data_IF_810840569474
#
_entry.id   IF_810840569474
#
_cell.length_a   1.000
_cell.length_b   1.000
_cell.length_c   1.000
_cell.angle_alpha   90.00
_cell.angle_beta   90.00
_cell.angle_gamma   90.00
#
_symmetry.space_group_name_H-M   'P 1'
#
loop_
_entity.id
_entity.type
_entity.pdbx_description
1 polymer ?
#
# COMPACT_ATOMS: atom_id res chain seq x y z
N UNK A 1 13.73 28.71 -0.09
CA UNK A 1 13.30 28.56 1.50
C UNK A 1 12.55 28.71 2.24
N UNK A 2 11.54 29.63 2.28
CA UNK A 2 10.33 30.43 2.85
C UNK A 2 8.99 28.64 2.66
N UNK A 3 8.99 28.19 1.67
CA UNK A 3 8.16 27.36 0.96
C UNK A 3 8.34 26.04 1.24
N UNK A 4 9.83 25.52 1.67
CA UNK A 4 9.91 24.66 2.34
C UNK A 4 9.67 24.10 3.72
N UNK A 5 9.95 25.39 4.77
CA UNK A 5 9.75 25.89 6.17
C UNK A 5 8.64 25.71 6.60
N UNK A 6 7.15 26.33 5.06
CA UNK A 6 5.88 26.06 5.82
C UNK A 6 5.47 24.79 5.26
N UNK A 7 5.97 24.15 4.97
CA UNK A 7 5.58 22.24 4.76
C UNK A 7 5.93 21.54 5.71
N UNK A 8 7.45 22.12 6.07
CA UNK A 8 8.12 21.44 7.55
C UNK A 8 7.53 21.73 8.53
N UNK A 9 6.61 22.47 8.73
CA UNK A 9 5.79 23.91 9.66
C UNK A 9 4.04 22.46 9.92
N UNK A 10 3.69 22.12 8.72
CA UNK A 10 2.75 21.33 8.76
C UNK A 10 2.67 20.02 8.81
N UNK A 11 3.83 19.49 8.15
CA UNK A 11 4.32 17.99 8.41
C UNK A 11 4.46 18.01 10.22
N UNK A 12 4.92 18.69 11.10
CA UNK A 12 5.12 18.52 12.36
C UNK A 12 3.73 18.83 12.72
N UNK A 13 3.01 19.59 12.52
CA UNK A 13 1.35 19.92 13.06
C UNK A 13 0.52 18.54 13.18
N UNK A 14 0.75 18.11 11.71
CA UNK A 14 0.12 16.90 11.40
C UNK A 14 0.85 15.50 12.39
N UNK A 15 2.10 15.53 12.83
CA UNK A 15 2.38 13.92 13.36
C UNK A 15 2.46 14.40 14.76
N UNK A 16 2.39 15.55 15.45
CA UNK A 16 1.89 16.34 16.49
C UNK A 16 0.64 16.00 17.10
N UNK A 17 -0.06 16.44 15.90
CA UNK A 17 -1.76 16.14 16.45
C UNK A 17 -2.18 14.26 16.11
N UNK A 18 -1.53 13.85 15.37
CA UNK A 18 -2.21 12.66 15.34
C UNK A 18 -0.41 11.35 16.47
N UNK A 19 0.11 11.66 17.03
CA UNK A 19 0.44 11.68 18.67
C UNK A 19 -0.09 11.57 19.68
N UNK A 20 -0.55 13.13 19.65
CA UNK A 20 -2.04 13.02 21.01
C UNK A 20 -2.68 12.25 20.70
N UNK A 21 -3.77 12.05 19.34
CA UNK A 21 -4.96 11.10 19.59
C UNK A 21 -4.38 10.03 19.86
N UNK A 22 -3.12 8.97 19.24
CA UNK A 22 -2.72 7.91 19.44
C UNK A 22 -2.51 7.98 21.16
N UNK A 23 -1.96 9.10 21.24
CA UNK A 23 -1.82 8.79 22.82
C UNK A 23 -3.45 8.92 23.98
N UNK A 24 -4.54 10.05 23.42
CA UNK A 24 -5.62 9.32 24.18
C UNK A 24 -6.52 8.19 23.90
N UNK A 25 -6.27 7.87 22.64
CA UNK A 25 -6.72 6.51 22.37
C UNK A 25 -5.90 5.60 23.66
N UNK A 26 -4.91 5.17 23.81
CA UNK A 26 -4.14 4.61 24.63
C UNK A 26 -4.97 4.87 26.07
N UNK A 27 -4.56 5.85 26.39
CA UNK A 27 -5.32 6.39 27.54
C UNK A 27 -6.97 5.95 27.84
N UNK A 28 -8.09 6.08 27.46
CA UNK A 28 -8.86 6.02 26.64
C UNK A 28 -9.00 4.01 27.14
N UNK A 29 -8.89 3.41 26.41
CA UNK A 29 -8.12 1.78 26.44
C UNK A 29 -7.66 1.54 27.72
N UNK A 30 -7.06 2.21 28.70
CA UNK A 30 -5.98 2.06 29.69
C UNK A 30 -6.90 2.29 30.75
N UNK A 31 -7.93 3.47 30.77
CA UNK A 31 -9.25 3.70 32.00
C UNK A 31 -10.30 2.50 31.22
N UNK A 32 -11.25 2.70 30.20
CA UNK A 32 -11.77 1.49 29.97
C UNK A 32 -12.04 0.27 30.35
N UNK A 33 -10.48 -0.42 30.70
CA UNK A 33 -10.42 -1.77 30.78
C UNK A 33 -9.97 -1.69 32.49
N UNK A 34 -10.07 -0.75 33.26
CA UNK A 34 -9.95 -0.51 34.53
C UNK A 34 -7.96 -0.75 34.93
N UNK A 35 -7.16 -0.19 34.23
CA UNK A 35 -5.77 -0.74 34.81
C UNK A 35 -5.71 0.86 35.19
N UNK A 36 -6.42 1.66 35.04
CA UNK A 36 -5.52 2.66 35.81
C UNK A 36 -7.30 3.19 37.13
N UNK A 37 -7.19 2.69 37.78
CA UNK A 37 -7.84 2.88 39.24
C UNK A 37 -7.10 4.15 39.81
N UNK A 38 -8.19 5.07 40.38
CA UNK A 38 -7.98 5.93 40.70
C UNK A 38 -6.19 5.59 42.45
N UNK A 39 -6.79 4.82 42.93
CA UNK A 39 -6.27 3.82 43.96
C UNK A 39 -4.53 3.33 43.55
N UNK A 40 -4.66 3.26 41.90
CA UNK A 40 -3.14 2.49 41.77
C UNK A 40 -2.66 3.69 41.29
N UNK A 41 -3.41 5.00 40.55
CA UNK A 41 -2.36 5.98 40.51
C UNK A 41 -1.93 6.89 41.86
N UNK A 42 -2.45 7.10 42.97
CA UNK A 42 -2.61 7.29 43.81
C UNK A 42 -1.31 6.32 44.57
N UNK A 43 -1.00 4.92 44.74
CA UNK A 43 -0.19 4.19 44.97
C UNK A 43 1.10 4.29 44.20
N UNK A 44 1.11 4.72 42.87
CA UNK A 44 2.34 4.70 42.09
C UNK A 44 2.78 5.99 42.04
N UNK A 45 1.96 7.00 42.15
CA UNK A 45 2.26 8.74 42.65
C UNK A 45 3.09 8.89 44.19
N UNK A 46 2.35 7.83 45.29
CA UNK A 46 2.67 7.54 46.58
C UNK A 46 4.27 6.90 46.57
N UNK A 47 4.55 6.21 45.95
CA UNK A 47 6.18 5.47 45.29
C UNK A 47 6.83 6.35 45.01
N UNK A 48 6.80 7.07 43.74
CA UNK A 48 7.47 8.06 43.14
C UNK A 48 8.29 8.92 44.16
N UNK A 49 6.71 9.20 45.58
CA UNK A 49 6.94 10.22 46.27
C UNK A 49 7.92 9.86 47.46
N UNK A 50 8.63 8.29 47.51
CA UNK A 50 9.56 8.18 48.60
C UNK A 50 8.47 7.44 49.66
N UNK A 51 7.28 7.74 49.84
CA UNK A 51 6.90 7.47 50.57
C UNK A 51 5.80 5.77 50.60
N UNK A 52 6.81 5.06 51.02
CA UNK A 52 6.62 3.38 51.26
C UNK A 52 5.00 3.65 52.47
N UNK A 53 4.22 3.40 51.20
CA UNK A 53 2.96 2.96 51.75
C UNK A 53 3.54 1.57 52.72
N UNK A 54 2.83 1.57 54.33
CA UNK A 54 2.52 0.32 55.11
C UNK A 54 2.31 -0.59 54.07
N UNK A 55 3.71 -1.92 54.11
CA UNK A 55 3.26 -3.13 53.67
C UNK A 55 1.53 -3.57 53.94
N UNK A 56 1.10 -3.99 53.06
CA UNK A 56 -0.38 -4.80 53.09
C UNK A 56 -0.65 -5.46 54.40
N UNK A 57 -1.39 -5.25 55.26
CA UNK A 57 -1.38 -5.58 56.77
C UNK A 57 -1.26 -7.10 56.79
N UNK A 58 -0.56 -7.38 57.54
CA UNK A 58 0.05 -8.58 58.09
C UNK A 58 -1.16 -9.48 57.83
N UNK A 59 -1.03 -10.10 56.70
CA UNK A 59 -2.27 -11.41 56.60
C UNK A 59 -2.12 -11.83 57.88
N UNK A 60 -3.04 -12.24 58.77
CA UNK A 60 -2.80 -12.99 60.12
C UNK A 60 -3.23 -14.23 59.23
N UNK A 61 -1.84 -14.74 59.68
CA UNK A 61 -2.00 -16.65 59.16
C UNK A 61 -2.95 -17.17 60.32
N UNK A 62 -4.15 -17.67 59.99
CA UNK A 62 -5.44 -17.92 61.00
C UNK A 62 -3.91 -19.84 60.96
N UNK A 63 -4.14 -20.40 62.18
CA UNK A 63 -3.93 -21.76 62.16
C UNK A 63 -4.85 -22.44 61.56
N UNK A 64 -4.02 -23.89 61.30
CA UNK A 64 -4.26 -25.03 60.04
C UNK A 64 -5.76 -25.74 60.35
N UNK A 65 -6.90 -25.10 61.00
CA UNK A 65 -8.18 -25.97 61.24
C UNK A 65 -8.49 -26.12 59.86
N UNK A 66 -8.45 -25.40 58.48
CA UNK A 66 -9.16 -25.42 57.69
C UNK A 66 -8.88 -25.79 56.52
N UNK A 67 -8.65 -26.98 56.84
CA UNK A 67 -8.04 -27.73 55.50
C UNK A 67 -8.77 -28.49 54.72
N UNK A 68 -10.28 -28.97 54.91
CA UNK A 68 -11.33 -29.76 54.15
C UNK A 68 -12.09 -28.46 53.03
N UNK A 69 -12.50 -27.10 53.85
CA UNK A 69 -12.38 -25.62 53.07
C UNK A 69 -11.29 -25.38 51.76
N UNK A 70 -9.91 -25.66 52.20
CA UNK A 70 -9.16 -25.29 51.55
C UNK A 70 -9.20 -26.38 50.06
N UNK A 71 -9.59 -27.80 50.25
CA UNK A 71 -9.36 -28.48 49.48
C UNK A 71 -10.36 -28.51 48.68
N UNK A 72 -11.86 -28.11 48.73
CA UNK A 72 -13.54 -27.58 47.98
C UNK A 72 -12.79 -26.06 47.67
N UNK A 73 -12.78 -25.20 48.02
CA UNK A 73 -12.10 -24.45 47.12
C UNK A 73 -10.91 -24.66 46.08
N UNK A 74 -9.88 -25.07 45.96
CA UNK A 74 -9.13 -25.89 44.95
C UNK A 74 -9.95 -26.73 44.13
N UNK A 75 -10.19 -27.41 44.63
CA UNK A 75 -11.34 -28.07 43.42
C UNK A 75 -12.12 -27.11 42.87
N UNK A 76 -12.98 -26.59 43.05
CA UNK A 76 -13.68 -25.13 42.57
C UNK A 76 -12.43 -24.34 42.06
N UNK A 77 -11.33 -24.38 42.26
CA UNK A 77 -10.74 -23.18 40.99
C UNK A 77 -10.01 -24.08 40.04
N UNK A 78 -10.23 -25.67 39.86
CA UNK A 78 -9.55 -26.25 39.41
C UNK A 78 -10.76 -26.28 38.11
N UNK A 79 -12.02 -26.49 38.33
CA UNK A 79 -13.01 -26.69 37.35
C UNK A 79 -13.23 -25.49 37.23
N UNK A 80 -12.96 -23.78 37.74
CA UNK A 80 -13.15 -22.94 36.97
C UNK A 80 -11.81 -22.76 36.08
N UNK A 81 -10.71 -22.93 36.30
CA UNK A 81 -9.78 -23.25 34.92
C UNK A 81 -10.31 -23.91 34.12
N UNK A 82 -10.71 -25.00 34.43
CA UNK A 82 -10.90 -26.34 33.10
C UNK A 82 -12.12 -25.63 32.13
N UNK A 83 -12.95 -24.74 32.43
CA UNK A 83 -13.92 -24.51 31.93
C UNK A 83 -13.70 -23.16 31.42
N UNK A 84 -12.62 -22.52 31.87
CA UNK A 84 -11.91 -21.27 31.10
C UNK A 84 -11.27 -21.68 29.93
N UNK A 85 -10.42 -23.13 30.04
CA UNK A 85 -9.14 -23.06 29.47
C UNK A 85 -10.51 -24.03 28.02
N UNK A 86 -11.74 -24.67 28.11
CA UNK A 86 -12.62 -24.78 27.49
C UNK A 86 -13.05 -23.97 26.25
N UNK A 87 -13.69 -23.00 27.32
CA UNK A 87 -14.06 -21.44 26.38
C UNK A 87 -13.08 -20.95 25.48
N UNK A 88 -11.84 -20.58 26.01
CA UNK A 88 -10.24 -20.65 25.27
C UNK A 88 -10.43 -21.47 23.87
N UNK A 89 -9.99 -22.40 24.20
CA UNK A 89 -10.07 -23.68 22.92
C UNK A 89 -11.08 -23.58 22.36
N UNK A 90 -12.31 -23.10 22.10
CA UNK A 90 -13.43 -22.54 21.22
C UNK A 90 -13.75 -21.28 20.79
N UNK A 91 -13.13 -20.52 21.40
CA UNK A 91 -12.94 -19.42 20.92
C UNK A 91 -11.72 -19.53 20.22
N UNK A 92 -10.80 -19.77 20.39
CA UNK A 92 -9.08 -20.20 19.49
C UNK A 92 -9.93 -20.89 18.08
N UNK A 93 -10.56 -21.83 18.01
CA UNK A 93 -11.35 -22.41 17.14
C UNK A 93 -12.23 -22.27 16.14
N UNK A 94 -13.04 -21.02 16.82
CA UNK A 94 -13.92 -19.88 15.87
C UNK A 94 -13.26 -19.07 15.25
N UNK A 95 -12.70 -18.27 15.79
CA UNK A 95 -11.22 -17.14 15.38
C UNK A 95 -10.57 -18.19 14.19
N UNK A 96 -10.10 -19.43 14.52
CA UNK A 96 -9.48 -20.07 13.10
C UNK A 96 -10.12 -20.04 12.20
N UNK A 97 -11.65 -21.34 12.17
CA UNK A 97 -12.62 -21.10 11.03
C UNK A 97 -12.30 -19.66 10.02
N UNK A 98 -12.86 -18.26 10.88
CA UNK A 98 -13.11 -16.99 10.36
C UNK A 98 -12.05 -16.80 9.65
N UNK A 99 -10.41 -16.91 10.47
CA UNK A 99 -9.52 -16.82 9.34
C UNK A 99 -8.76 -17.75 8.30
N UNK A 100 -9.60 -18.57 8.61
CA UNK A 100 -9.79 -19.74 6.83
C UNK A 100 -10.68 -18.95 5.66
N UNK A 101 -11.56 -18.71 6.72
CA UNK A 101 -12.68 -17.92 5.53
C UNK A 101 -12.71 -16.59 4.60
N UNK A 102 -11.61 -16.08 5.75
CA UNK A 102 -11.05 -14.87 5.27
C UNK A 102 -10.07 -14.77 4.47
N UNK A 103 -8.81 -15.83 4.49
CA UNK A 103 -7.67 -16.12 3.62
C UNK A 103 -8.16 -16.63 2.20
N UNK A 104 -9.52 -17.71 2.51
CA UNK A 104 -10.18 -18.23 1.11
C UNK A 104 -10.84 -16.92 0.22
N UNK A 105 -11.63 -16.32 1.13
CA UNK A 105 -11.95 -14.75 0.32
C UNK A 105 -11.03 -13.82 -0.56
N UNK A 106 -10.00 -13.76 0.45
CA UNK A 106 -8.80 -13.05 -0.54
C UNK A 106 -8.12 -13.13 -1.42
N UNK A 107 -7.58 -14.87 -1.32
CA UNK A 107 -7.58 -15.65 -2.58
C UNK A 107 -8.50 -15.32 -4.13
N UNK A 108 -9.52 -15.62 -3.49
CA UNK A 108 -10.88 -15.20 -4.48
C UNK A 108 -10.67 -14.19 -5.22
N UNK A 109 -10.74 -13.30 -4.09
CA UNK A 109 -11.06 -11.97 -4.92
C UNK A 109 -9.92 -11.38 -5.63
N UNK A 110 -8.26 -12.18 -5.30
CA UNK A 110 -6.99 -11.47 -5.89
C UNK A 110 -7.21 -12.77 -7.06
N UNK A 111 -7.89 -13.81 -7.55
CA UNK A 111 -8.12 -14.31 -8.75
C UNK A 111 -9.17 -13.37 -9.47
N UNK A 112 -10.07 -13.17 -9.03
CA UNK A 112 -10.66 -12.22 -9.94
C UNK A 112 -10.58 -11.08 -10.15
N UNK A 113 -9.63 -10.47 -9.60
CA UNK A 113 -8.57 -8.68 -9.67
C UNK A 113 -7.53 -9.34 -10.53
N UNK A 114 -7.20 -10.58 -11.01
CA UNK A 114 -6.13 -10.98 -11.95
C UNK A 114 -6.82 -11.53 -13.33
N UNK A 115 -8.21 -11.82 -13.55
CA UNK A 115 -8.74 -12.14 -14.50
C UNK A 115 -9.21 -10.86 -14.89
N UNK A 116 -9.82 -10.19 -14.11
CA UNK A 116 -10.03 -8.45 -14.70
C UNK A 116 -8.99 -7.95 -15.23
N UNK A 117 -7.60 -8.16 -14.56
CA UNK A 117 -6.97 -7.23 -15.11
C UNK A 117 -6.57 -7.38 -16.47
N UNK A 118 -6.45 -8.90 -16.93
CA UNK A 118 -6.12 -9.72 -18.02
C UNK A 118 -7.36 -9.55 -18.92
N UNK A 119 -8.40 -9.86 -18.56
CA UNK A 119 -9.54 -9.09 -19.37
C UNK A 119 -9.50 -8.02 -20.28
N UNK A 120 -9.31 -7.03 -19.19
CA UNK A 120 -8.87 -5.87 -19.68
C UNK A 120 -7.72 -5.27 -20.56
N UNK A 121 -6.72 -6.16 -20.36
CA UNK A 121 -5.54 -5.80 -20.70
C UNK A 121 -5.55 -6.76 -22.95
N UNK A 122 -6.61 -7.78 -23.09
CA UNK A 122 -6.61 -8.40 -24.17
C UNK A 122 -7.64 -7.23 -24.66
N UNK A 123 -8.93 -6.70 -23.96
CA UNK A 123 -9.50 -5.85 -24.52
C UNK A 123 -8.41 -4.80 -24.71
N UNK A 124 -7.93 -4.16 -24.27
CA UNK A 124 -7.40 -2.74 -24.84
C UNK A 124 -6.30 -3.20 -26.17
N UNK A 125 -5.89 -4.38 -25.97
CA UNK A 125 -4.75 -4.80 -27.11
C UNK A 125 -5.83 -5.45 -28.33
N UNK A 126 -6.54 -5.63 -28.26
CA UNK A 126 -7.61 -6.15 -29.55
C UNK A 126 -8.30 -4.77 -30.28
N UNK A 127 -8.44 -3.68 -29.04
CA UNK A 127 -9.06 -2.67 -29.64
C UNK A 127 -7.30 -1.56 -30.09
N UNK A 128 -6.32 -1.65 -29.45
CA UNK A 128 -5.14 -1.01 -30.39
C UNK A 128 -4.69 -1.73 -31.51
N UNK A 129 -4.94 -3.41 -31.74
CA UNK A 129 -4.89 -4.10 -33.09
C UNK A 129 -5.48 -3.55 -34.03
N UNK A 130 -7.20 -3.57 -33.95
CA UNK A 130 -7.89 -2.62 -34.76
C UNK A 130 -7.90 -1.34 -35.20
N UNK A 131 -7.41 -0.51 -34.30
CA UNK A 131 -6.81 0.77 -34.58
C UNK A 131 -5.89 1.16 -35.55
N UNK A 132 -4.33 -0.31 -35.23
CA UNK A 132 -3.24 0.06 -36.23
C UNK A 132 -3.65 -0.74 -37.39
N UNK A 133 -4.81 -1.89 -37.80
CA UNK A 133 -5.02 -2.24 -38.87
C UNK A 133 -5.81 -1.03 -39.66
N UNK A 134 -6.68 -0.57 -39.21
CA UNK A 134 -7.43 1.24 -39.50
C UNK A 134 -6.38 2.15 -40.40
N UNK A 135 -5.48 2.24 -39.15
CA UNK A 135 -4.39 3.62 -39.67
C UNK A 135 -3.54 3.31 -40.51
N UNK A 136 -2.80 2.17 -40.57
CA UNK A 136 -1.22 1.69 -41.24
C UNK A 136 -1.78 1.65 -42.66
N UNK A 137 -2.88 1.69 -43.22
CA UNK A 137 -3.19 1.99 -44.82
C UNK A 137 -3.34 3.22 -45.04
N UNK A 138 -3.93 4.22 -44.57
CA UNK A 138 -4.11 5.77 -44.51
C UNK A 138 -2.51 5.78 -44.14
N UNK A 139 -1.64 6.40 -43.30
CA UNK A 139 -0.61 6.52 -42.75
C UNK A 139 0.27 6.14 -44.13
N UNK A 140 0.22 4.72 -44.85
CA UNK A 140 1.37 4.05 -45.89
C UNK A 140 1.26 5.46 -46.94
N UNK A 141 -0.15 5.89 -47.36
CA UNK A 141 -0.62 7.03 -48.37
C UNK A 141 -0.22 8.53 -48.52
N UNK A 142 0.34 8.75 -46.93
CA UNK A 142 0.85 10.11 -46.52
C UNK A 142 1.94 10.50 -46.53
N UNK A 143 2.12 11.60 -47.18
CA UNK A 143 3.42 12.12 -46.95
C UNK A 143 4.47 12.11 -45.65
N UNK A 144 5.40 11.51 -45.65
CA UNK A 144 6.67 11.30 -44.13
C UNK A 144 6.00 12.37 -43.26
N UNK A 145 6.40 13.56 -43.43
CA UNK A 145 6.45 15.11 -42.68
C UNK A 145 5.30 14.85 -42.34
N UNK A 146 3.91 14.43 -43.22
CA UNK A 146 2.20 14.23 -42.50
C UNK A 146 2.44 13.50 -41.11
N UNK A 147 2.79 12.46 -41.99
CA UNK A 147 2.96 11.17 -40.50
C UNK A 147 3.82 11.90 -39.21
N UNK A 148 5.12 12.43 -39.59
CA UNK A 148 5.71 13.10 -38.38
C UNK A 148 5.00 14.53 -37.72
N UNK A 149 4.17 14.72 -38.13
CA UNK A 149 3.19 15.83 -37.52
C UNK A 149 2.04 15.13 -36.84
N UNK A 150 1.38 14.19 -37.36
CA UNK A 150 0.10 13.12 -36.71
C UNK A 150 0.86 12.33 -35.53
N UNK A 151 1.86 12.10 -35.93
CA UNK A 151 2.75 10.87 -34.39
C UNK A 151 3.56 11.52 -33.39
N UNK A 152 4.16 13.07 -33.59
CA UNK A 152 4.98 13.60 -32.73
C UNK A 152 4.45 13.94 -31.57
N UNK A 153 2.83 14.18 -30.86
CA UNK A 153 2.59 14.60 -30.00
C UNK A 153 1.77 13.18 -29.56
N UNK A 154 1.77 12.14 -30.08
CA UNK A 154 1.36 10.90 -29.14
C UNK A 154 2.61 10.21 -28.72
N UNK A 155 1.86 9.12 -28.04
CA UNK A 155 2.87 8.44 -27.04
C UNK A 155 3.62 7.49 -27.83
N UNK A 156 4.60 7.55 -27.22
CA UNK A 156 6.20 6.82 -27.90
C UNK A 156 5.72 5.86 -28.20
N UNK A 157 5.24 4.44 -27.23
CA UNK A 157 4.69 3.39 -27.50
C UNK A 157 3.72 3.52 -28.92
N UNK A 158 3.07 3.61 -28.84
CA UNK A 158 2.06 3.98 -30.01
C UNK A 158 2.72 4.21 -31.91
N UNK A 159 3.63 5.24 -30.96
CA UNK A 159 4.74 5.66 -32.49
C UNK A 159 5.52 4.52 -32.96
N UNK A 160 6.09 3.70 -32.20
CA UNK A 160 7.21 2.90 -32.68
C UNK A 160 6.38 1.80 -32.87
N UNK A 161 4.54 1.21 -32.34
CA UNK A 161 3.74 0.21 -32.62
C UNK A 161 3.61 0.64 -34.45
N UNK A 162 3.32 1.81 -35.06
CA UNK A 162 2.90 2.38 -36.44
C UNK A 162 3.53 2.14 -37.22
N UNK A 163 5.36 2.32 -36.79
CA UNK A 163 6.15 2.54 -37.51
C UNK A 163 6.53 0.48 -37.71
N UNK A 164 6.63 -0.07 -37.36
CA UNK A 164 6.69 -1.58 -37.37
C UNK A 164 5.36 -2.08 -38.09
N UNK A 165 4.54 -1.76 -38.03
CA UNK A 165 3.16 -2.28 -38.98
C UNK A 165 3.35 -1.97 -40.37
N UNK A 166 4.14 -0.14 -40.53
CA UNK A 166 4.16 -0.01 -42.03
C UNK A 166 5.58 -0.74 -42.45
N UNK A 167 5.27 -0.24 -43.96
CA UNK A 167 6.44 -1.17 -44.76
C UNK A 167 7.37 -0.87 -44.56
N UNK A 168 8.83 -1.65 -44.22
CA UNK A 168 10.22 -1.18 -44.13
C UNK A 168 10.76 0.14 -44.57
N UNK A 169 10.34 0.14 -46.06
CA UNK A 169 10.82 1.77 -46.81
C UNK A 169 10.18 3.11 -46.26
N UNK A 170 9.05 2.64 -45.93
CA UNK A 170 8.24 3.78 -45.42
C UNK A 170 8.37 4.33 -44.13
N UNK A 171 8.70 3.75 -43.33
CA UNK A 171 8.98 3.78 -42.06
C UNK A 171 10.50 3.97 -42.29
N UNK A 172 11.25 4.13 -42.84
CA UNK A 172 12.73 4.34 -42.89
C UNK A 172 12.75 6.21 -43.29
N UNK A 173 11.58 6.23 -44.20
CA UNK A 173 11.12 7.76 -45.23
C UNK A 173 10.48 8.92 -43.52
N UNK A 174 9.79 8.05 -42.58
CA UNK A 174 9.23 8.55 -41.87
C UNK A 174 10.54 9.04 -40.43
N UNK A 175 10.94 8.35 -40.09
CA UNK A 175 12.26 8.50 -39.79
C UNK A 175 13.30 9.58 -39.90
N UNK A 176 13.59 9.53 -41.47
CA UNK A 176 14.38 10.62 -42.04
C UNK A 176 13.72 12.01 -41.85
N UNK A 177 12.09 12.07 -42.51
CA UNK A 177 11.60 13.25 -42.08
C UNK A 177 11.64 13.68 -40.63
N UNK A 178 11.94 12.98 -39.56
CA UNK A 178 11.75 12.69 -38.38
C UNK A 178 12.54 13.45 -37.98
N UNK A 179 14.01 12.68 -38.48
CA UNK A 179 15.76 13.55 -38.21
C UNK A 179 15.92 15.05 -38.42
N UNK A 180 15.22 15.14 -40.07
CA UNK A 180 15.71 16.53 -40.43
C UNK A 180 14.32 17.55 -39.80
N UNK A 181 13.31 17.39 -38.86
CA UNK A 181 12.47 18.47 -38.39
C UNK A 181 13.07 19.11 -37.05
N UNK A 182 13.26 20.78 -37.46
CA UNK A 182 14.12 21.11 -36.22
C UNK A 182 13.35 21.37 -34.93
N UNK A 183 12.00 21.32 -34.87
CA UNK A 183 11.69 20.89 -33.29
C UNK A 183 12.17 19.50 -32.80
N UNK A 184 12.16 18.21 -33.50
CA UNK A 184 12.35 16.87 -33.06
C UNK A 184 13.61 17.00 -32.45
N UNK A 185 15.07 17.67 -32.89
CA UNK A 185 16.18 17.41 -32.25
C UNK A 185 15.95 18.05 -30.89
N UNK A 186 15.16 19.11 -30.84
CA UNK A 186 15.20 20.27 -29.44
C UNK A 186 14.04 19.37 -28.70
N UNK A 187 12.97 18.82 -29.23
CA UNK A 187 12.16 18.59 -27.86
C UNK A 187 13.02 16.55 -27.56
N UNK A 188 13.27 16.03 -28.37
CA UNK A 188 13.70 14.88 -28.07
C UNK A 188 15.10 14.93 -27.17
N UNK A 189 15.16 15.61 -26.96
CA UNK A 189 16.98 15.75 -25.97
C UNK A 189 16.78 16.23 -24.89
N UNK A 190 15.67 17.24 -24.95
CA UNK A 190 15.24 17.97 -23.65
C UNK A 190 14.58 16.67 -22.13
N UNK A 191 15.33 16.91 -21.74
CA UNK A 191 14.12 15.64 -20.48
C UNK A 191 13.03 16.57 -20.24
N UNK A 192 11.86 16.47 -20.04
CA UNK A 192 10.66 17.68 -19.22
C UNK A 192 11.05 18.21 -18.33
N UNK A 193 10.82 19.24 -17.98
CA UNK A 193 11.57 20.42 -16.54
C UNK A 193 10.78 20.16 -15.62
N UNK A 194 9.46 19.27 -15.79
CA UNK A 194 8.48 18.64 -14.66
C UNK A 194 8.93 17.21 -14.33
N UNK A 195 10.28 16.41 -14.88
CA UNK A 195 10.07 14.93 -14.60
C UNK A 195 11.34 14.43 -13.94
N UNK A 196 10.64 13.53 -13.01
CA UNK A 196 11.04 13.26 -11.88
C UNK A 196 13.08 12.69 -12.03
N UNK A 197 14.02 13.26 -11.39
CA UNK A 197 15.26 12.59 -11.21
C UNK A 197 15.60 11.50 -11.85
N UNK A 198 16.43 11.56 -13.00
CA UNK A 198 16.74 10.34 -13.79
C UNK A 198 15.56 9.80 -14.83
N UNK A 199 14.62 10.58 -15.37
CA UNK A 199 13.45 10.53 -17.16
C UNK A 199 14.48 9.90 -17.50
N UNK A 200 14.23 9.53 -18.44
CA UNK A 200 15.25 9.74 -19.66
C UNK A 200 14.76 10.27 -20.85
N UNK A 201 15.68 10.57 -21.49
CA UNK A 201 15.11 11.77 -22.66
C UNK A 201 14.43 10.57 -23.49
N UNK A 202 13.32 11.02 -24.46
CA UNK A 202 12.21 10.68 -25.34
C UNK A 202 13.08 9.94 -26.37
N UNK A 203 13.85 9.98 -26.88
CA UNK A 203 15.31 9.22 -27.70
C UNK A 203 15.40 7.61 -26.97
N UNK A 204 15.87 7.98 -26.03
CA UNK A 204 15.82 6.76 -25.02
C UNK A 204 15.12 6.03 -24.65
N UNK A 205 13.64 6.65 -24.42
CA UNK A 205 12.59 5.72 -24.15
C UNK A 205 11.96 5.05 -25.85
N UNK A 206 12.20 6.06 -26.66
CA UNK A 206 11.73 5.16 -28.40
C UNK A 206 13.17 4.03 -28.82
N UNK A 207 14.29 3.95 -28.12
CA UNK A 207 15.22 3.29 -28.68
C UNK A 207 14.77 1.84 -27.82
N UNK A 208 14.37 2.58 -26.98
CA UNK A 208 14.17 0.68 -25.87
C UNK A 208 12.67 0.62 -26.04
N UNK A 209 12.14 0.99 -26.66
CA UNK A 209 10.87 1.11 -27.26
C UNK A 209 11.17 -0.64 -28.19
N UNK A 210 11.64 0.13 -29.41
CA UNK A 210 12.15 -0.28 -30.83
C UNK A 210 13.18 -1.75 -30.49
N UNK A 211 13.62 -1.79 -29.13
CA UNK A 211 14.72 -2.62 -28.78
C UNK A 211 13.74 -3.85 -27.89
N UNK A 212 12.63 -3.47 -27.48
CA UNK A 212 11.43 -4.62 -27.04
C UNK A 212 10.57 -5.70 -27.84
N UNK A 213 11.22 -6.92 -28.02
CA UNK A 213 10.26 -7.42 -29.20
C UNK A 213 8.74 -7.61 -28.96
N UNK A 214 8.25 -7.83 -30.18
CA UNK A 214 6.93 -7.27 -30.63
C UNK A 214 6.21 -8.59 -29.47
#
# INVERSE_FOLDING_TARGET
MKQLLGWLLRGYAAIAGYAVAVFGLVALVLAATGAITGERLAAAFDALRGRTTPAAAAVERKPADDLPEREQILQKQTQELQKLEERAAARLSLIKAEQETLDRKRSEAERVLAEAKKVRQDAADTKSDAELAANVPILSRMEPAGVVALLKDGDDVRFVRHLRAMRPTKAAEVLDALRTDPQFEQDFRRVPAEAPAGAKSRLQRLNEEFQKSP
#
